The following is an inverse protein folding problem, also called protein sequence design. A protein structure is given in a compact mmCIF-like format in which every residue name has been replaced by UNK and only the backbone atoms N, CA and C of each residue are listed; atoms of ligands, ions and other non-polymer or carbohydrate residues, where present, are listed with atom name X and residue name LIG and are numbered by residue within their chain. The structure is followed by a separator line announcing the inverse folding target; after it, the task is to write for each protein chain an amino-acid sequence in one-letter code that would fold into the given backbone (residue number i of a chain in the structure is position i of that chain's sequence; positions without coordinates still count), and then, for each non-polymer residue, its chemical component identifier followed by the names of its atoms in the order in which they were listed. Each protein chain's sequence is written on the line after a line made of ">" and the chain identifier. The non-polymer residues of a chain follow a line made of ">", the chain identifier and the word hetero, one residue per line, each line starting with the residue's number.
data_IF_574894150732
#
_entry.id   IF_574894150732
#
_cell.length_a   1.000
_cell.length_b   1.000
_cell.length_c   1.000
_cell.angle_alpha   90.00
_cell.angle_beta   90.00
_cell.angle_gamma   90.00
#
_symmetry.space_group_name_H-M   'P 1'
#
loop_
_entity.id
_entity.type
_entity.pdbx_description
1 polymer ?
#
# COMPACT_ATOMS: atom_id res chain seq x y z
N UNK A 1 -35.69 1.79 -19.65
CA UNK A 1 -35.42 0.60 -19.97
C UNK A 1 -34.02 0.59 -18.93
N UNK A 2 -32.84 1.11 -19.28
CA UNK A 2 -31.72 0.56 -18.41
C UNK A 2 -32.13 0.67 -16.91
N UNK A 3 -32.27 1.94 -16.20
CA UNK A 3 -32.55 2.13 -15.17
C UNK A 3 -33.48 0.90 -14.27
N UNK A 4 -34.79 0.59 -15.32
CA UNK A 4 -35.39 -0.64 -14.79
C UNK A 4 -34.99 -2.05 -14.75
N UNK A 5 -33.95 -2.25 -15.60
CA UNK A 5 -33.53 -3.26 -15.42
C UNK A 5 -32.43 -3.97 -14.60
N UNK A 6 -31.56 -2.70 -14.04
CA UNK A 6 -29.96 -2.62 -12.83
C UNK A 6 -30.11 -1.24 -12.23
N UNK A 7 -29.25 -0.86 -11.06
CA UNK A 7 -28.79 -0.22 -11.09
C UNK A 7 -27.16 0.04 -11.48
N UNK A 8 -26.87 1.28 -11.72
CA UNK A 8 -25.52 1.21 -12.35
C UNK A 8 -24.78 2.47 -11.72
N UNK A 9 -23.34 2.17 -11.84
CA UNK A 9 -22.44 3.29 -10.93
C UNK A 9 -21.36 3.21 -11.94
N UNK A 10 -20.61 4.22 -11.76
CA UNK A 10 -19.19 4.24 -12.31
C UNK A 10 -18.04 3.81 -11.07
N UNK A 11 -17.24 3.12 -10.90
CA UNK A 11 -16.39 2.97 -9.97
C UNK A 11 -14.84 4.06 -10.52
N UNK A 12 -14.98 5.04 -9.93
CA UNK A 12 -14.21 6.31 -9.53
C UNK A 12 -12.84 5.52 -9.60
N UNK A 13 -12.42 4.52 -8.80
CA UNK A 13 -10.97 3.89 -8.63
C UNK A 13 -10.63 3.11 -9.23
N UNK A 14 -11.25 2.24 -9.65
CA UNK A 14 -10.88 1.18 -11.01
C UNK A 14 -11.58 1.67 -12.75
N UNK A 15 -12.10 3.06 -12.82
CA UNK A 15 -12.40 3.18 -13.85
C UNK A 15 -13.64 2.23 -14.49
N UNK A 16 -14.03 1.45 -13.91
CA UNK A 16 -15.00 0.65 -14.54
C UNK A 16 -16.55 0.87 -14.18
N UNK A 17 -17.23 0.57 -14.58
CA UNK A 17 -19.04 0.48 -14.65
C UNK A 17 -19.02 -0.73 -13.93
N UNK A 18 -20.13 -0.60 -12.85
CA UNK A 18 -20.77 -1.75 -12.23
C UNK A 18 -22.17 -1.50 -12.66
N UNK A 19 -22.81 -2.78 -12.67
CA UNK A 19 -24.32 -3.35 -12.27
C UNK A 19 -24.47 -3.86 -11.11
N UNK A 20 -25.54 -3.61 -10.22
CA UNK A 20 -26.69 -4.79 -9.82
C UNK A 20 -27.85 -4.51 -10.24
N UNK A 21 -28.30 -5.81 -10.17
CA UNK A 21 -29.38 -6.37 -10.32
C UNK A 21 -30.71 -6.39 -9.30
N UNK A 22 -32.20 -5.68 -9.76
CA UNK A 22 -32.92 -4.98 -8.24
C UNK A 22 -33.07 -6.68 -7.27
N UNK A 23 -32.91 -7.46 -7.58
CA UNK A 23 -32.26 -9.13 -6.53
C UNK A 23 -31.75 -9.38 -6.28
N UNK A 24 -29.95 -8.59 -6.27
CA UNK A 24 -28.62 -8.97 -6.03
C UNK A 24 -28.28 -8.00 -4.85
N UNK A 25 -27.90 -8.26 -4.29
CA UNK A 25 -27.26 -7.66 -2.81
C UNK A 25 -26.26 -6.74 -3.20
N UNK A 26 -24.61 -7.62 -4.45
CA UNK A 26 -23.73 -6.93 -4.30
C UNK A 26 -23.38 -6.54 -5.87
N UNK A 27 -22.96 -5.34 -6.16
CA UNK A 27 -22.49 -4.80 -7.58
C UNK A 27 -21.93 -5.71 -8.02
N UNK A 28 -21.47 -5.52 -9.46
CA UNK A 28 -20.79 -6.81 -10.38
C UNK A 28 -20.04 -5.75 -11.39
N UNK A 29 -18.54 -6.08 -11.44
CA UNK A 29 -18.46 -5.41 -12.96
C UNK A 29 -18.60 -6.00 -14.31
N UNK A 30 -19.43 -4.38 -14.91
CA UNK A 30 -19.72 -4.34 -16.53
C UNK A 30 -18.45 -5.13 -17.31
N UNK A 31 -19.20 -6.76 -17.97
CA UNK A 31 -18.48 -7.05 -18.60
C UNK A 31 -19.18 -7.00 -20.23
N UNK A 32 -18.49 -7.04 -21.51
CA UNK A 32 -18.44 -7.42 -22.47
C UNK A 32 -19.98 -8.41 -22.41
N UNK A 33 -20.03 -9.65 -22.01
CA UNK A 33 -21.18 -10.49 -22.03
C UNK A 33 -22.20 -9.85 -21.10
N UNK A 34 -22.50 -9.29 -20.09
CA UNK A 34 -23.47 -8.56 -19.17
C UNK A 34 -24.00 -7.35 -20.16
N UNK A 35 -23.48 -6.69 -21.09
CA UNK A 35 -23.72 -5.48 -21.67
C UNK A 35 -24.49 -6.38 -23.09
N UNK A 36 -23.95 -6.75 -23.54
CA UNK A 36 -24.43 -7.50 -24.84
C UNK A 36 -25.77 -8.44 -24.18
N UNK A 37 -25.98 -8.94 -23.74
CA UNK A 37 -27.41 -9.02 -22.52
C UNK A 37 -28.16 -8.54 -22.10
N UNK A 38 -27.84 -7.07 -21.91
CA UNK A 38 -28.83 -6.07 -21.76
C UNK A 38 -29.13 -5.74 -23.40
N UNK A 39 -28.43 -5.36 -24.27
CA UNK A 39 -28.75 -4.80 -25.64
C UNK A 39 -29.70 -6.23 -26.24
N UNK A 40 -29.49 -7.40 -25.66
CA UNK A 40 -29.87 -8.61 -26.60
C UNK A 40 -31.72 -8.68 -25.58
N UNK A 41 -32.13 -7.86 -24.45
CA UNK A 41 -32.79 -7.84 -23.54
C UNK A 41 -33.70 -6.82 -24.52
N UNK A 42 -33.52 -5.19 -24.84
CA UNK A 42 -33.78 -4.09 -25.19
C UNK A 42 -34.41 -4.85 -26.75
N UNK A 43 -33.26 -5.50 -27.92
CA UNK A 43 -33.97 -5.48 -28.93
C UNK A 43 -35.23 -6.84 -28.75
N UNK A 44 -34.91 -7.40 -27.71
CA UNK A 44 -36.61 -8.84 -27.98
C UNK A 44 -37.58 -7.94 -27.49
N UNK A 45 -37.58 -6.90 -26.54
CA UNK A 45 -38.80 -5.76 -26.12
C UNK A 45 -38.72 -4.61 -26.92
N UNK A 46 -38.66 -4.55 -28.50
CA UNK A 46 -38.77 -3.58 -29.86
C UNK A 46 -38.30 -2.48 -29.61
N UNK A 47 -37.12 -2.64 -28.54
CA UNK A 47 -36.36 -1.01 -28.92
C UNK A 47 -35.13 -1.59 -29.73
N UNK A 48 -35.09 -0.28 -30.96
CA UNK A 48 -34.27 0.09 -32.28
C UNK A 48 -33.08 0.21 -31.53
N UNK A 49 -32.18 -0.31 -31.06
CA UNK A 49 -30.85 0.53 -30.44
C UNK A 49 -29.40 -0.32 -31.04
N UNK A 50 -28.48 0.39 -31.29
CA UNK A 50 -27.29 -0.80 -31.48
C UNK A 50 -26.41 -0.46 -30.05
N UNK A 51 -25.47 -1.48 -30.50
CA UNK A 51 -24.43 -1.96 -29.31
C UNK A 51 -23.75 -0.95 -28.93
N UNK A 52 -23.18 0.24 -29.78
CA UNK A 52 -22.58 0.73 -29.46
C UNK A 52 -23.48 1.75 -28.80
N UNK A 53 -24.52 2.26 -28.96
CA UNK A 53 -25.39 3.58 -28.29
C UNK A 53 -25.14 2.78 -26.53
N UNK A 54 -25.73 1.66 -26.67
CA UNK A 54 -26.03 0.99 -25.14
C UNK A 54 -24.44 1.48 -24.29
N UNK A 55 -23.24 0.96 -24.99
CA UNK A 55 -22.06 1.42 -24.33
C UNK A 55 -21.85 2.93 -24.08
N UNK A 56 -22.36 3.82 -25.41
CA UNK A 56 -22.04 5.11 -25.06
C UNK A 56 -22.95 5.63 -24.13
N UNK A 57 -23.89 5.25 -23.69
CA UNK A 57 -24.93 5.42 -22.50
C UNK A 57 -24.35 5.06 -21.28
N UNK A 58 -23.74 3.65 -21.17
CA UNK A 58 -23.25 3.38 -19.97
C UNK A 58 -21.92 4.06 -19.60
N UNK A 59 -21.53 4.51 -20.64
CA UNK A 59 -19.85 5.09 -20.54
C UNK A 59 -19.81 6.69 -20.23
N UNK A 60 -21.25 7.14 -20.12
CA UNK A 60 -21.44 8.90 -19.97
C UNK A 60 -22.03 9.15 -18.37
N UNK A 61 -22.67 10.36 -18.49
CA UNK A 61 -22.96 11.04 -16.85
C UNK A 61 -24.36 10.40 -16.64
N UNK A 62 -25.15 9.64 -17.52
CA UNK A 62 -26.14 8.66 -16.86
C UNK A 62 -25.66 7.70 -16.23
N UNK A 63 -24.55 7.38 -16.05
CA UNK A 63 -23.73 6.01 -14.69
C UNK A 63 -23.21 7.05 -13.69
N UNK A 64 -23.92 7.64 -12.28
CA UNK A 64 -23.43 7.84 -11.28
C UNK A 64 -21.99 7.43 -10.89
N UNK A 65 -20.69 8.62 -10.52
CA UNK A 65 -19.90 8.08 -10.30
C UNK A 65 -20.21 7.51 -8.53
N UNK A 66 -19.27 6.80 -8.13
CA UNK A 66 -18.97 6.09 -6.89
C UNK A 66 -17.80 6.05 -6.45
N UNK A 67 -17.16 6.29 -5.33
CA UNK A 67 -15.86 6.23 -4.54
C UNK A 67 -16.20 5.36 -3.45
N UNK A 68 -15.48 3.59 -3.46
CA UNK A 68 -15.86 2.91 -2.46
C UNK A 68 -15.10 3.07 -1.25
N UNK A 69 -14.35 4.40 -1.01
CA UNK A 69 -13.95 4.92 0.14
C UNK A 69 -14.34 5.54 0.68
N UNK A 70 -14.55 6.39 -0.37
CA UNK A 70 -15.70 7.50 0.51
C UNK A 70 -16.86 7.11 1.24
N UNK A 71 -17.66 6.52 0.34
CA UNK A 71 -18.68 5.57 1.16
C UNK A 71 -18.53 4.64 2.23
N UNK A 72 -18.04 4.05 2.07
CA UNK A 72 -17.11 2.76 3.35
C UNK A 72 -16.83 4.13 4.80
N UNK A 73 -16.28 5.34 4.24
CA UNK A 73 -15.97 6.08 5.65
C UNK A 73 -16.93 7.10 6.21
N UNK A 74 -18.17 7.43 4.98
CA UNK A 74 -19.07 7.75 5.40
C UNK A 74 -20.15 7.02 6.36
N UNK A 75 -20.34 5.52 5.58
CA UNK A 75 -20.93 4.95 6.54
C UNK A 75 -20.52 4.35 8.19
N UNK A 76 -19.65 4.71 8.47
CA UNK A 76 -18.81 4.51 9.77
C UNK A 76 -19.73 4.62 10.55
N UNK A 77 -19.67 4.09 12.02
CA UNK A 77 -20.10 4.86 13.44
C UNK A 77 -19.55 5.62 14.01
N UNK A 78 -19.70 6.63 14.84
CA UNK A 78 -18.34 7.51 15.15
C UNK A 78 -18.09 6.40 16.41
N UNK A 79 -16.34 7.06 16.27
CA UNK A 79 -15.79 6.46 17.41
C UNK A 79 -16.42 7.30 18.57
N UNK A 80 -16.47 5.89 19.80
CA UNK A 80 -16.58 6.55 21.18
C UNK A 80 -15.98 7.75 22.17
N UNK A 81 -14.02 7.96 21.29
CA UNK A 81 -13.29 9.16 21.85
C UNK A 81 -12.44 8.49 22.94
N UNK A 82 -13.01 7.24 22.84
CA UNK A 82 -12.30 6.58 24.40
C UNK A 82 -11.33 4.76 23.86
N UNK A 83 -12.08 3.79 23.01
CA UNK A 83 -11.91 3.02 22.96
C UNK A 83 -10.32 3.21 21.94
N UNK A 84 -9.72 2.16 22.06
CA UNK A 84 -8.38 2.01 21.80
C UNK A 84 -8.16 0.86 20.64
N UNK A 85 -9.21 0.67 19.68
CA UNK A 85 -9.44 -0.06 18.22
C UNK A 85 -7.86 -0.26 17.65
N UNK A 86 -7.33 0.98 17.43
CA UNK A 86 -6.36 0.66 16.63
C UNK A 86 -5.19 -0.55 17.41
N UNK A 87 -4.63 0.17 18.85
CA UNK A 87 -3.79 -0.37 19.40
C UNK A 87 -3.96 -1.70 19.95
N UNK A 88 -5.49 -1.99 19.91
CA UNK A 88 -6.02 -3.79 19.94
C UNK A 88 -5.91 -4.44 18.91
N UNK A 89 -5.63 -3.73 17.53
CA UNK A 89 -5.49 -4.39 16.40
C UNK A 89 -3.83 -4.56 16.40
N UNK A 90 -2.72 -3.42 16.60
CA UNK A 90 -1.71 -3.25 16.65
C UNK A 90 -1.11 -4.78 17.37
N UNK A 91 -1.67 -5.02 19.19
CA UNK A 91 -1.33 -5.94 20.00
C UNK A 91 -1.45 -7.22 19.40
N UNK A 92 -2.20 -7.55 18.22
CA UNK A 92 -2.08 -9.22 17.57
C UNK A 92 -0.83 -9.14 17.29
N UNK A 93 -0.03 -8.10 16.61
CA UNK A 93 0.87 -8.04 16.27
C UNK A 93 2.02 -8.70 17.06
N UNK A 94 2.78 -9.51 17.83
CA UNK A 94 4.17 -9.73 18.85
C UNK A 94 5.25 -9.49 18.43
N UNK A 95 5.72 -8.40 18.66
CA UNK A 95 6.77 -7.82 18.05
C UNK A 95 8.19 -8.27 19.02
N UNK A 96 9.45 -8.22 18.32
CA UNK A 96 10.50 -8.45 19.17
C UNK A 96 10.89 -7.04 19.27
N UNK A 97 11.52 -6.43 20.83
CA UNK A 97 11.93 -5.32 21.28
C UNK A 97 10.68 -4.36 22.08
N UNK A 98 10.51 -3.05 21.12
CA UNK A 98 9.14 -1.82 21.46
C UNK A 98 8.19 -2.26 21.18
N UNK A 99 7.15 -3.04 21.75
CA UNK A 99 6.02 -2.62 21.02
C UNK A 99 4.86 -1.52 21.14
N UNK A 100 5.18 -0.55 22.12
CA UNK A 100 4.66 0.55 22.09
C UNK A 100 5.56 1.36 20.51
N UNK A 101 7.04 1.31 20.43
CA UNK A 101 6.92 1.47 19.55
C UNK A 101 6.16 1.50 17.84
N UNK A 102 6.51 0.01 17.81
CA UNK A 102 5.25 -0.61 17.09
C UNK A 102 3.82 0.12 16.68
N UNK A 103 2.94 -0.02 17.97
CA UNK A 103 1.76 0.66 17.85
C UNK A 103 1.70 1.89 17.59
N UNK A 104 2.75 2.84 17.87
CA UNK A 104 2.87 4.23 17.78
C UNK A 104 2.85 4.61 15.62
N UNK A 105 3.90 3.81 15.64
CA UNK A 105 4.27 3.35 14.02
C UNK A 105 2.96 2.94 13.41
N UNK A 106 2.48 2.15 13.83
CA UNK A 106 1.45 1.16 12.98
C UNK A 106 0.09 2.39 12.76
N UNK A 107 -0.33 2.78 14.37
CA UNK A 107 -1.27 3.98 14.21
C UNK A 107 -1.01 5.38 13.00
N UNK A 108 -0.13 5.56 13.36
CA UNK A 108 0.46 6.83 12.09
C UNK A 108 0.21 6.30 10.62
N UNK A 109 0.61 4.81 10.46
CA UNK A 109 1.13 4.53 9.10
C UNK A 109 -0.35 4.36 8.94
N UNK A 110 -1.32 3.53 9.51
CA UNK A 110 -2.84 3.33 9.31
C UNK A 110 -3.21 4.64 8.91
N UNK A 111 -3.55 5.83 10.08
CA UNK A 111 -4.34 6.99 10.01
C UNK A 111 -3.70 7.83 8.47
N UNK A 112 -2.08 7.64 8.20
CA UNK A 112 -1.93 7.90 6.50
C UNK A 112 -2.60 7.07 5.42
N UNK A 113 -2.58 5.68 5.88
CA UNK A 113 -3.53 5.03 4.69
C UNK A 113 -4.78 5.81 4.60
N UNK A 114 -6.04 5.81 5.46
CA UNK A 114 -7.33 6.64 5.32
C UNK A 114 -7.12 7.93 5.00
N UNK A 115 -6.20 8.70 5.18
CA UNK A 115 -5.77 9.99 4.44
C UNK A 115 -5.60 9.67 3.32
N UNK A 116 -4.96 9.51 2.54
CA UNK A 116 -4.24 8.67 1.30
C UNK A 116 -5.62 8.63 0.46
N UNK A 117 -6.50 7.65 1.14
CA UNK A 117 -7.85 7.21 0.55
C UNK A 117 -8.53 8.42 0.01
N UNK A 118 -8.73 9.35 1.71
CA UNK A 118 -9.96 10.07 1.31
C UNK A 118 -9.21 12.14 0.65
N UNK A 119 -7.79 12.09 0.79
CA UNK A 119 -7.39 13.91 0.37
C UNK A 119 -6.14 13.40 -0.91
N UNK A 120 -7.09 13.88 -2.14
CA UNK A 120 -6.09 13.74 -3.62
C UNK A 120 -4.77 14.30 -3.49
N UNK A 121 -4.36 15.45 -2.16
CA UNK A 121 -2.68 15.68 -2.63
C UNK A 121 -2.01 14.47 -1.53
N UNK A 122 -2.55 14.22 -0.94
CA UNK A 122 -1.82 13.08 0.02
C UNK A 122 -1.70 11.43 -0.01
N UNK A 123 0.07 11.15 -0.03
CA UNK A 123 0.57 10.34 -0.40
C UNK A 123 1.39 9.59 0.75
N UNK A 124 0.72 8.44 1.14
CA UNK A 124 1.65 7.84 2.22
C UNK A 124 3.15 7.40 1.95
N UNK A 125 3.95 8.11 2.58
CA UNK A 125 5.55 7.24 2.30
C UNK A 125 5.85 6.51 2.96
N UNK A 126 5.23 6.68 3.94
CA UNK A 126 5.83 5.10 4.77
C UNK A 126 5.94 3.40 4.31
N UNK A 127 6.58 2.41 4.62
CA UNK A 127 6.24 1.16 3.97
C UNK A 127 6.07 0.26 5.05
N UNK A 128 5.32 0.06 5.42
CA UNK A 128 5.24 -0.94 7.17
C UNK A 128 5.56 -2.66 6.72
N UNK A 129 6.75 -3.14 7.06
CA UNK A 129 7.38 -4.47 6.85
C UNK A 129 7.21 -4.91 8.38
N UNK A 130 6.52 -6.08 8.03
CA UNK A 130 7.03 -7.34 8.85
C UNK A 130 7.64 -8.70 8.54
N UNK A 131 8.97 -8.69 9.19
CA UNK A 131 10.08 -9.40 9.45
C UNK A 131 9.80 -10.72 10.46
N UNK A 132 9.85 -11.63 9.65
CA UNK A 132 9.92 -13.07 10.35
C UNK A 132 9.67 -13.92 9.62
N UNK A 133 10.01 -14.98 10.27
CA UNK A 133 9.56 -16.59 9.83
C UNK A 133 8.38 -16.85 8.94
N UNK A 134 8.62 -17.50 7.78
CA UNK A 134 7.36 -18.39 7.27
C UNK A 134 6.82 -18.65 7.51
N UNK A 135 5.07 -18.68 7.47
CA UNK A 135 4.29 -19.52 7.99
C UNK A 135 3.64 -19.10 9.25
N UNK A 136 4.09 -17.53 9.53
CA UNK A 136 3.38 -16.89 10.96
C UNK A 136 2.34 -15.61 10.49
N UNK A 137 1.55 -15.90 9.32
CA UNK A 137 0.50 -14.81 8.91
C UNK A 137 0.66 -12.98 8.58
N UNK A 138 2.28 -13.11 8.46
CA UNK A 138 1.98 -11.62 7.97
C UNK A 138 1.37 -11.42 6.79
N UNK A 139 2.06 -11.73 5.52
CA UNK A 139 0.40 -11.56 4.44
C UNK A 139 -0.74 -11.76 4.69
N UNK A 140 -1.15 -13.05 5.49
CA UNK A 140 -2.44 -12.96 5.98
C UNK A 140 -3.36 -11.85 6.56
N UNK A 141 -2.35 -11.22 7.81
CA UNK A 141 -2.51 -10.33 8.77
C UNK A 141 -2.74 -9.18 7.69
N UNK A 142 -1.50 -8.78 6.82
CA UNK A 142 -1.67 -7.04 5.86
C UNK A 142 -2.79 -7.05 5.20
N UNK A 143 -3.15 -8.58 4.22
CA UNK A 143 -4.53 -8.78 3.73
C UNK A 143 -5.42 -8.01 4.80
N UNK A 144 -5.86 -8.69 5.90
CA UNK A 144 -6.89 -8.66 7.31
C UNK A 144 -7.13 -6.94 7.11
N UNK A 145 -5.81 -5.98 6.93
CA UNK A 145 -6.25 -4.89 7.10
C UNK A 145 -7.19 -4.07 6.30
N UNK A 146 -7.78 -4.56 5.20
CA UNK A 146 -8.95 -3.85 4.49
C UNK A 146 -10.23 -4.75 5.39
N UNK A 147 -11.31 -4.13 5.50
CA UNK A 147 -12.57 -4.67 5.72
C UNK A 147 -13.18 -5.34 4.13
N UNK A 148 -13.79 -6.19 4.43
CA UNK A 148 -14.19 -7.28 3.11
C UNK A 148 -14.58 -6.55 1.99
N UNK A 149 -15.47 -5.51 1.92
CA UNK A 149 -15.77 -5.08 0.82
C UNK A 149 -14.77 -3.73 0.56
N UNK A 150 -14.13 -3.61 0.91
CA UNK A 150 -12.76 -3.16 0.36
C UNK A 150 -11.56 -3.92 0.01
N UNK A 151 -11.46 -5.02 0.42
CA UNK A 151 -10.15 -6.34 0.36
C UNK A 151 -10.04 -6.31 -1.51
N UNK A 152 -11.29 -6.25 -2.24
CA UNK A 152 -10.62 -5.95 -3.48
C UNK A 152 -9.42 -5.27 -3.84
N UNK A 153 -9.57 -4.13 -3.28
CA UNK A 153 -8.35 -3.45 -3.33
C UNK A 153 -6.92 -2.83 -2.38
N UNK A 154 -6.85 -5.10 -2.24
CA UNK A 154 -5.59 -5.10 -1.55
C UNK A 154 -5.07 -6.11 -2.94
N UNK A 155 -3.27 -5.48 -3.19
CA UNK A 155 -2.74 -6.06 -4.02
C UNK A 155 -1.18 -6.99 -3.55
N UNK A 156 -1.13 -7.88 -3.87
CA UNK A 156 0.16 -8.17 -3.56
C UNK A 156 0.82 -8.67 -5.17
N UNK A 157 2.22 -7.79 -4.44
CA UNK A 157 3.04 -8.36 -5.70
C UNK A 157 4.42 -9.14 -5.66
N UNK A 158 4.86 -9.91 -6.33
CA UNK A 158 5.81 -10.70 -6.24
C UNK A 158 7.31 -9.89 -6.55
N UNK A 159 8.19 -9.79 -6.02
CA UNK A 159 9.61 -8.82 -6.77
C UNK A 159 10.11 -9.71 -7.66
N UNK A 160 9.94 -10.08 -8.21
CA UNK A 160 10.19 -11.09 -9.46
C UNK A 160 10.34 -10.38 -10.85
N UNK A 161 9.93 -9.48 -10.91
CA UNK A 161 10.22 -8.60 -12.25
C UNK A 161 10.47 -6.39 -12.04
N UNK A 162 10.67 -6.37 -13.13
CA UNK A 162 11.10 -4.98 -12.99
C UNK A 162 9.45 -3.92 -13.23
N UNK A 163 9.56 -2.75 -12.58
CA UNK A 163 8.43 -2.35 -12.20
C UNK A 163 8.02 -1.52 -13.41
N UNK A 164 6.39 -1.73 -14.00
CA UNK A 164 6.76 -1.55 -15.29
C UNK A 164 5.01 -0.46 -14.92
N UNK A 165 4.23 0.18 -16.51
CA UNK A 165 3.56 0.96 -16.12
C UNK A 165 2.24 0.39 -15.69
N UNK A 166 2.10 -1.02 -14.79
CA UNK A 166 0.79 -1.13 -14.81
C UNK A 166 0.94 -1.59 -13.13
N UNK A 167 2.17 -0.97 -12.63
CA UNK A 167 2.43 -0.65 -11.70
C UNK A 167 2.11 0.71 -11.36
N UNK A 168 2.67 1.65 -11.63
CA UNK A 168 2.11 3.07 -11.78
C UNK A 168 0.45 2.95 -11.98
N UNK A 169 -0.18 2.02 -12.44
CA UNK A 169 -1.54 2.30 -12.58
C UNK A 169 -2.22 1.82 -10.91
N UNK A 170 -1.25 0.59 -10.49
CA UNK A 170 -1.85 -0.07 -9.24
C UNK A 170 -1.75 1.50 -8.18
N UNK A 171 -1.02 2.37 -8.25
CA UNK A 171 -1.17 3.60 -7.51
C UNK A 171 -2.64 3.91 -7.11
N UNK A 172 -3.18 4.48 -8.32
CA UNK A 172 -4.72 4.97 -8.08
C UNK A 172 -5.63 3.92 -8.01
N UNK A 173 -5.32 2.64 -8.14
CA UNK A 173 -6.32 1.82 -8.48
C UNK A 173 -6.50 0.58 -7.11
N UNK A 174 -5.19 0.43 -6.34
CA UNK A 174 -5.10 -0.16 -4.56
C UNK A 174 -5.30 0.38 -3.75
N UNK A 175 -5.93 -0.05 -2.77
CA UNK A 175 -5.28 1.01 -1.18
C UNK A 175 -4.34 0.37 -0.68
N UNK A 176 -3.79 -0.73 -0.57
CA UNK A 176 -2.53 -0.92 0.02
C UNK A 176 -2.19 -2.05 -1.34
N UNK A 177 -1.04 -2.07 -1.04
CA UNK A 177 0.34 -2.92 -2.28
C UNK A 177 1.28 -3.55 -1.68
N UNK A 178 0.89 -5.15 -1.15
CA UNK A 178 1.85 -5.37 -0.50
C UNK A 178 3.47 -6.15 -1.29
N UNK A 179 4.05 -5.97 -0.66
CA UNK A 179 5.35 -6.68 -1.59
C UNK A 179 5.65 -7.77 -0.62
N UNK A 180 5.84 -8.87 -1.58
CA UNK A 180 6.33 -10.10 -0.92
C UNK A 180 7.80 -10.07 -1.29
N UNK A 181 8.49 -11.04 -0.62
CA UNK A 181 9.92 -10.95 -0.82
C UNK A 181 11.08 -9.84 -0.83
N UNK A 182 10.71 -8.82 0.09
CA UNK A 182 11.68 -8.17 -0.26
C UNK A 182 12.53 -7.63 -0.20
N UNK A 183 13.41 -9.14 0.57
CA UNK A 183 15.09 -9.09 0.60
C UNK A 183 15.33 -10.09 -1.06
N UNK A 184 14.32 -9.78 -1.87
CA UNK A 184 14.71 -10.28 -3.41
C UNK A 184 15.07 -9.09 -3.98
N UNK A 185 14.53 -7.87 -3.84
CA UNK A 185 14.97 -6.64 -4.23
C UNK A 185 16.06 -5.94 -4.64
N UNK A 186 16.63 -6.11 -5.47
CA UNK A 186 17.98 -5.56 -6.55
C UNK A 186 17.96 -4.04 -6.20
N UNK A 187 18.99 -3.56 -5.84
CA UNK A 187 19.48 -1.93 -5.84
C UNK A 187 18.89 -1.13 -7.06
N UNK A 188 18.35 -1.54 -7.88
CA UNK A 188 17.96 -1.04 -8.81
C UNK A 188 16.18 -0.81 -8.70
N UNK A 189 15.31 -1.73 -8.54
CA UNK A 189 14.26 -1.78 -8.45
C UNK A 189 13.73 -0.73 -6.29
N UNK A 190 14.79 -1.06 -5.62
CA UNK A 190 14.60 -0.13 -4.27
C UNK A 190 14.18 1.30 -4.82
N UNK A 191 15.46 1.63 -5.80
CA UNK A 191 15.29 3.02 -6.35
C UNK A 191 14.18 3.58 -6.94
N UNK A 192 13.76 2.53 -7.58
CA UNK A 192 12.34 2.83 -8.61
C UNK A 192 11.04 2.61 -7.32
N UNK A 193 11.40 1.79 -6.59
CA UNK A 193 9.99 1.89 -5.45
C UNK A 193 10.00 3.23 -4.71
N UNK A 194 10.96 3.80 -4.32
CA UNK A 194 10.96 5.08 -3.68
C UNK A 194 10.91 5.96 -4.09
N UNK A 195 10.96 6.23 -5.67
CA UNK A 195 10.17 7.15 -6.78
C UNK A 195 8.61 6.93 -6.43
N UNK A 196 8.35 5.60 -6.86
CA UNK A 196 6.99 5.40 -6.99
C UNK A 196 6.63 5.55 -5.55
N UNK A 197 6.46 5.28 -4.85
CA UNK A 197 6.17 5.83 -3.35
C UNK A 197 5.79 7.13 -2.87
N UNK A 198 6.98 7.73 -3.49
CA UNK A 198 6.80 9.61 -3.54
C UNK A 198 5.87 10.01 -4.39
N UNK A 199 5.56 9.56 -5.02
CA UNK A 199 4.62 10.16 -6.74
C UNK A 199 3.43 10.43 -6.50
N UNK A 200 3.26 11.57 -6.36
CA UNK A 200 2.22 11.89 -5.92
C UNK A 200 0.93 12.02 -6.91
N UNK A 201 0.75 11.69 -8.01
CA UNK A 201 -0.10 11.14 -9.20
C UNK A 201 0.25 10.21 -10.34
N UNK A 202 -0.78 9.46 -10.99
CA UNK A 202 -0.08 8.68 -11.85
C UNK A 202 -0.88 9.46 -13.03
N UNK A 203 -0.34 9.49 -13.98
CA UNK A 203 -0.56 10.61 -15.56
C UNK A 203 -0.57 9.17 -16.53
N UNK A 204 -1.28 8.28 -16.28
CA UNK A 204 -1.46 7.14 -17.74
C UNK A 204 -2.82 6.64 -17.87
N UNK A 205 -2.50 6.25 -19.25
CA UNK A 205 -3.75 5.60 -20.23
C UNK A 205 -3.81 4.85 -19.66
N UNK A 206 -5.81 3.81 -19.29
CA UNK A 206 -5.67 2.42 -18.79
C UNK A 206 -5.90 2.42 -19.97
N UNK A 207 -5.79 0.70 -20.32
CA UNK A 207 -5.95 -0.31 -21.42
C UNK A 207 -7.42 0.37 -21.85
N UNK A 208 -7.51 0.01 -23.08
CA UNK A 208 -8.13 0.89 -24.10
C UNK A 208 -8.90 2.42 -24.04
N UNK A 209 -8.28 2.79 -22.62
CA UNK A 209 -8.62 4.19 -22.67
C UNK A 209 -8.61 5.39 -23.82
N UNK A 210 -8.71 6.16 -24.34
CA UNK A 210 -8.66 6.96 -25.62
C UNK A 210 -7.73 8.46 -24.75
N UNK A 211 -7.97 8.51 -23.54
CA UNK A 211 -6.89 9.94 -22.89
C UNK A 211 -6.77 9.47 -22.28
N UNK A 212 -5.15 10.22 -21.12
CA UNK A 212 -4.51 10.25 -20.44
C UNK A 212 -5.06 10.61 -19.10
N UNK A 213 -5.16 9.98 -18.21
CA UNK A 213 -5.86 10.46 -17.06
C UNK A 213 -4.88 10.80 -16.07
N UNK A 214 -5.04 12.10 -15.40
CA UNK A 214 -4.12 12.45 -14.03
C UNK A 214 -4.72 12.12 -12.91
N UNK A 215 -4.05 10.46 -12.11
CA UNK A 215 -4.90 9.93 -10.94
C UNK A 215 -4.32 10.18 -9.89
N UNK A 216 -5.42 10.70 -8.78
CA UNK A 216 -4.00 10.61 -7.29
C UNK A 216 -3.36 9.13 -7.03
N UNK A 217 -2.52 9.25 -6.46
CA UNK A 217 -2.36 8.04 -5.57
C UNK A 217 -2.57 7.89 -4.61
N UNK A 218 -3.12 6.84 -4.12
CA UNK A 218 -4.02 6.58 -3.27
C UNK A 218 -3.49 5.10 -2.34
N UNK A 219 -2.55 4.30 -3.19
CA UNK A 219 -2.00 3.26 -2.45
C UNK A 219 -1.16 3.78 -1.29
N UNK A 220 -0.73 2.75 -0.33
CA UNK A 220 -0.30 3.01 0.74
C UNK A 220 0.54 1.46 0.56
N UNK A 221 2.05 1.20 0.94
CA UNK A 221 2.37 0.35 0.96
C UNK A 221 3.37 -0.32 2.40
N UNK A 222 2.69 -1.62 2.05
CA UNK A 222 3.12 -2.69 3.50
C UNK A 222 4.02 -3.65 2.37
N UNK A 223 4.90 -4.82 3.87
CA UNK A 223 5.33 -5.73 3.02
C UNK A 223 6.21 -6.46 3.92
N UNK A 224 6.46 -7.76 3.05
CA UNK A 224 6.77 -9.04 4.23
C UNK A 224 7.88 -9.43 3.41
N UNK A 225 9.32 -9.73 4.53
CA UNK A 225 10.58 -10.78 4.60
C UNK A 225 10.51 -11.97 5.60
N UNK A 226 11.60 -12.68 5.07
CA UNK A 226 11.73 -13.88 5.83
C UNK A 226 13.06 -13.35 6.68
N UNK A 227 13.96 -12.87 5.89
CA UNK A 227 15.61 -12.22 5.84
C UNK A 227 15.56 -11.02 7.05
N UNK A 228 16.09 -11.13 8.28
CA UNK A 228 16.41 -9.93 8.89
C UNK A 228 17.34 -8.95 8.16
N UNK A 229 18.06 -9.15 7.75
CA UNK A 229 18.80 -7.85 7.26
C UNK A 229 18.94 -7.72 5.31
N UNK A 230 17.56 -7.08 4.85
CA UNK A 230 16.78 -6.67 3.58
C UNK A 230 17.41 -5.39 3.12
N UNK A 231 17.73 -4.43 4.35
CA UNK A 231 17.71 -2.94 3.31
C UNK A 231 18.94 -3.41 2.94
N UNK A 232 18.96 -2.80 1.44
CA UNK A 232 20.24 -2.47 0.76
C UNK A 232 20.23 -1.37 0.52
N UNK A 233 19.92 -0.29 1.46
CA UNK A 233 19.14 1.47 0.81
C UNK A 233 20.12 1.84 1.58
N UNK A 234 21.59 2.91 1.20
CA UNK A 234 22.13 3.45 2.16
C UNK A 234 22.07 4.98 2.13
N UNK A 235 20.72 5.48 1.75
CA UNK A 235 20.44 6.81 1.20
C UNK A 235 19.22 6.63 2.22
N UNK A 236 18.05 6.42 2.43
CA UNK A 236 16.52 6.14 2.00
C UNK A 236 16.13 5.54 2.81
N UNK A 237 16.53 4.73 3.89
CA UNK A 237 15.73 3.84 5.12
C UNK A 237 14.93 4.74 5.87
N UNK A 238 14.66 5.73 5.77
CA UNK A 238 13.17 6.74 6.42
C UNK A 238 12.37 6.08 6.13
N UNK A 239 11.98 5.45 4.62
CA UNK A 239 10.57 4.98 4.01
C UNK A 239 10.61 3.82 5.06
N UNK A 240 11.02 3.03 5.46
CA UNK A 240 11.02 1.57 5.60
C UNK A 240 10.65 1.69 7.11
N UNK A 241 9.32 0.77 7.45
CA UNK A 241 9.16 0.78 8.85
C UNK A 241 8.91 -0.65 9.58
N UNK A 242 10.52 -1.09 9.51
CA UNK A 242 10.63 -2.85 10.06
C UNK A 242 10.13 -3.51 10.93
N UNK A 243 9.80 -4.12 11.43
CA UNK A 243 9.16 -5.02 12.77
C UNK A 243 9.60 -6.42 12.53
N UNK A 244 10.84 -6.98 13.49
CA UNK A 244 10.80 -8.13 14.11
C UNK A 244 9.78 -9.08 14.50
N UNK A 245 8.75 -9.83 13.71
CA UNK A 245 7.62 -10.65 14.13
C UNK A 245 7.41 -11.83 15.09
N UNK A 246 7.65 -11.61 16.04
CA UNK A 246 7.85 -13.09 16.82
C UNK A 246 6.50 -14.12 17.01
N UNK A 247 5.47 -13.50 17.08
CA UNK A 247 4.28 -14.41 16.63
C UNK A 247 3.15 -13.63 16.19
N UNK A 248 1.99 -13.67 15.65
CA UNK A 248 0.82 -13.16 14.97
C UNK A 248 -0.29 -13.87 15.39
N UNK A 249 -1.11 -12.98 16.42
CA UNK A 249 -1.94 -13.98 16.48
C UNK A 249 -2.98 -14.55 15.20
N UNK A 250 -3.87 -15.76 15.65
CA UNK A 250 -4.23 -16.49 14.00
C UNK A 250 -5.68 -15.47 14.16
N UNK A 251 -4.98 -14.73 12.52
CA UNK A 251 -6.76 -13.51 11.87
C UNK A 251 -7.69 -14.46 12.04
N UNK A 252 -8.06 -15.43 12.05
CA UNK A 252 -9.43 -16.20 11.38
C UNK A 252 -9.93 -16.15 12.84
N UNK A 253 -9.21 -16.29 14.12
CA UNK A 253 -9.94 -16.58 15.34
C UNK A 253 -10.07 -15.07 15.88
N UNK A 254 -9.24 -14.31 15.41
CA UNK A 254 -9.19 -13.16 16.02
C UNK A 254 -9.40 -12.01 14.83
N UNK A 255 -10.80 -11.81 14.60
CA UNK A 255 -11.40 -10.75 13.95
C UNK A 255 -11.54 -9.78 14.19
N UNK A 256 -11.17 -8.24 12.89
CA UNK A 256 -10.84 -7.03 13.05
C UNK A 256 -12.39 -6.30 13.12
N UNK A 257 -11.99 -5.02 14.38
CA UNK A 257 -13.25 -4.19 14.62
C UNK A 257 -13.03 -3.24 13.25
N UNK A 258 -13.39 -3.40 12.28
CA UNK A 258 -12.90 -2.43 10.90
C UNK A 258 -13.81 -1.46 11.34
N UNK A 259 -15.21 -1.18 11.79
CA UNK A 259 -15.65 0.03 12.05
C UNK A 259 -14.91 0.81 13.44
N UNK A 260 -14.43 0.15 14.39
CA UNK A 260 -13.75 0.54 15.36
C UNK A 260 -12.51 1.35 14.86
N UNK A 261 -11.54 0.05 14.14
CA UNK A 261 -10.46 0.59 13.63
C UNK A 261 -10.04 1.87 12.31
N UNK A 262 -11.25 1.64 12.15
CA UNK A 262 -11.20 2.75 10.80
C UNK A 262 -12.13 3.79 11.34
N UNK A 263 -13.20 4.09 12.20
CA UNK A 263 -13.35 4.88 12.85
C UNK A 263 -13.09 5.88 13.68
N UNK A 264 -12.05 5.18 14.66
CA UNK A 264 -10.89 6.05 15.11
C UNK A 264 -9.91 6.52 14.25
N UNK A 265 -9.28 6.00 13.37
CA UNK A 265 -8.37 6.42 12.13
C UNK A 265 -9.38 7.48 11.58
N UNK A 266 -9.95 7.65 10.90
CA UNK A 266 -10.73 8.93 10.76
C UNK A 266 -10.98 10.02 11.77
N UNK A 267 -11.65 9.78 12.58
CA UNK A 267 -11.55 10.97 13.67
C UNK A 267 -10.52 11.49 14.31
N UNK A 268 -9.05 10.38 14.98
CA UNK A 268 -7.73 11.21 14.73
C UNK A 268 -7.63 11.81 14.07
N UNK A 269 -7.27 11.69 12.38
CA UNK A 269 -7.27 12.40 11.10
C UNK A 269 -7.92 13.68 11.16
N UNK A 270 -9.37 13.72 11.93
CA UNK A 270 -10.16 15.16 11.52
C UNK A 270 -9.85 15.83 13.04
N UNK A 271 -8.91 15.64 13.74
CA UNK A 271 -8.89 16.13 15.16
C UNK A 271 -7.08 16.55 15.26
N UNK A 272 -6.46 16.67 13.74
CA UNK A 272 -4.63 16.76 13.82
C UNK A 272 -4.48 16.04 13.74
N UNK A 273 -4.57 14.69 14.20
CA UNK A 273 -3.30 13.32 14.67
C UNK A 273 -2.18 13.55 13.50
N UNK A 274 -0.98 14.16 14.51
CA UNK A 274 0.59 13.71 13.12
C UNK A 274 0.31 12.47 12.72
N UNK A 275 0.05 12.32 11.89
CA UNK A 275 0.69 11.13 10.88
C UNK A 275 1.86 11.00 10.19
N UNK A 276 2.45 11.93 10.17
CA UNK A 276 3.50 11.70 9.49
C UNK A 276 4.87 11.96 10.71
N UNK A 277 5.88 11.79 10.34
CA UNK A 277 7.26 11.48 11.02
C UNK A 277 7.93 12.68 11.00
N UNK A 278 8.13 13.23 12.15
CA UNK A 278 9.42 14.80 12.08
C UNK A 278 10.85 14.01 11.86
N UNK A 279 11.29 15.58 12.20
CA UNK A 279 12.84 15.02 11.92
C UNK A 279 13.40 14.52 12.97
N UNK A 280 13.25 14.10 14.02
CA UNK A 280 13.48 13.83 15.27
C UNK A 280 13.14 12.12 15.12
N UNK A 281 12.57 11.59 15.14
CA UNK A 281 11.47 10.38 14.47
C UNK A 281 11.83 9.47 13.14
N UNK A 282 11.87 10.50 12.31
CA UNK A 282 12.71 10.17 11.16
C UNK A 282 14.31 9.62 11.60
N UNK A 283 14.58 10.28 12.28
CA UNK A 283 16.51 9.77 12.99
C UNK A 283 16.82 8.79 13.15
N UNK A 284 15.24 8.65 14.68
CA UNK A 284 15.17 7.28 15.17
C UNK A 284 14.52 6.36 14.49
N UNK A 285 13.81 6.39 13.24
CA UNK A 285 13.67 5.22 12.38
C UNK A 285 14.82 4.71 11.75
N UNK A 286 15.95 6.18 11.21
CA UNK A 286 17.27 5.51 10.50
C UNK A 286 17.80 5.02 11.55
N UNK A 287 18.16 4.79 12.38
CA UNK A 287 19.25 4.54 13.37
C UNK A 287 18.68 3.03 13.92
N UNK A 288 17.27 3.19 13.95
CA UNK A 288 16.59 1.39 14.25
C UNK A 288 16.81 0.49 12.86
N UNK A 289 16.65 1.34 11.85
CA UNK A 289 16.74 0.71 10.49
C UNK A 289 18.23 -0.11 10.16
N UNK A 290 19.23 0.57 11.13
CA UNK A 290 20.93 0.10 10.72
C UNK A 290 20.85 -1.69 10.94
N UNK A 291 19.96 -2.01 12.22
CA UNK A 291 20.41 -3.27 12.08
C UNK A 291 19.08 -4.33 11.20
N UNK A 292 18.65 -3.71 10.06
CA UNK A 292 17.89 -4.22 9.05
C UNK A 292 18.57 -4.44 7.69
N UNK A 293 19.85 -3.57 8.07
CA UNK A 293 20.82 -3.40 6.54
C UNK A 293 21.69 -4.08 6.10
N UNK A 294 21.79 -4.88 5.01
CA UNK A 294 22.52 -6.02 4.42
C UNK A 294 24.12 -5.22 4.56
N UNK A 295 24.27 -6.56 5.31
CA UNK A 295 26.05 -5.86 5.26
C UNK A 295 26.52 -6.04 4.10
N UNK A 296 27.45 -4.86 3.95
CA UNK A 296 27.93 -4.75 2.27
C UNK A 296 29.33 -5.85 2.39
N UNK A 297 29.62 -6.47 1.79
CA UNK A 297 31.17 -7.36 1.36
C UNK A 297 32.24 -6.10 1.56
N UNK A 298 32.22 -4.99 0.44
CA UNK A 298 33.30 -3.82 0.63
C UNK A 298 33.09 -3.49 1.77
N UNK A 299 32.23 -2.79 3.15
CA UNK A 299 32.38 -2.62 4.55
C UNK A 299 32.56 -3.51 5.29
N UNK A 300 32.89 -4.99 4.97
CA UNK A 300 33.22 -5.89 5.71
C UNK A 300 34.47 -5.90 5.66
N UNK A 301 34.88 -6.26 4.04
CA UNK A 301 36.40 -6.43 3.74
C UNK A 301 37.50 -4.94 3.99
N UNK A 302 36.73 -3.35 4.18
CA UNK A 302 37.24 -2.81 4.33
C UNK A 302 37.08 -2.25 6.09
N UNK A 303 36.65 -3.18 6.92
CA UNK A 303 36.56 -3.01 8.38
C UNK A 303 37.58 -4.63 8.47
N UNK A 304 37.55 -5.20 7.77
CA UNK A 304 39.12 -6.27 7.99
C UNK A 304 39.96 -6.18 8.16
N UNK A 305 40.35 -4.99 7.41
CA UNK A 305 41.75 -4.48 6.74
C UNK A 305 42.33 -3.17 7.78
N UNK A 306 41.17 -2.22 7.80
CA UNK A 306 41.04 -1.08 8.42
C UNK A 306 40.12 -0.65 9.93
N UNK A 307 40.60 0.10 10.46
CA UNK A 307 39.88 0.70 11.46
C UNK A 307 40.22 2.02 11.69
N UNK A 308 39.13 2.80 12.23
CA UNK A 308 38.99 4.11 13.22
C UNK A 308 40.36 4.59 13.78
N UNK A 309 41.38 4.92 13.60
CA UNK A 309 42.05 5.64 15.07
C UNK A 309 41.82 5.89 15.93
N UNK A 310 42.54 5.94 16.82
CA UNK A 310 42.27 6.06 18.43
C UNK A 310 42.97 7.31 18.45
N UNK A 311 42.42 8.55 19.34
CA UNK A 311 42.49 9.56 19.71
C UNK A 311 43.85 9.59 19.88
N UNK A 312 45.05 10.19 19.14
CA UNK A 312 47.12 10.32 19.33
C UNK A 312 47.60 9.37 18.96
N UNK A 313 46.57 8.37 17.53
CA UNK A 313 47.11 7.45 17.04
C UNK A 313 47.91 8.08 15.43
N UNK A 314 48.71 7.85 15.12
CA UNK A 314 49.32 8.16 13.61
C UNK A 314 48.33 7.68 12.13
N UNK A 315 47.18 8.31 12.16
CA UNK A 315 46.58 7.57 11.00
C UNK A 315 47.28 7.96 9.06
N UNK A 316 47.21 6.95 8.45
CA UNK A 316 47.10 6.84 6.95
C UNK A 316 46.05 7.65 6.41
N UNK A 317 46.21 8.46 5.62
CA UNK A 317 45.40 9.31 4.62
C UNK A 317 45.38 8.08 3.25
N UNK A 318 44.42 6.87 2.56
CA UNK A 318 44.85 6.76 1.66
C UNK A 318 43.74 7.22 0.40
N UNK A 319 43.97 7.20 -0.72
CA UNK A 319 43.29 7.07 -1.97
C UNK A 319 42.19 5.83 -1.86
N UNK A 320 41.16 5.75 -2.33
CA UNK A 320 40.21 4.52 -3.37
C UNK A 320 41.10 3.78 -3.70
N UNK A 321 41.96 3.89 -4.50
CA UNK A 321 42.75 3.08 -4.95
C UNK A 321 43.70 2.71 -4.46
N UNK A 322 44.58 2.82 -3.33
CA UNK A 322 45.31 2.31 -2.38
C UNK A 322 44.71 2.04 -1.66
N UNK A 323 43.53 1.75 -1.29
CA UNK A 323 42.62 0.87 -0.01
C UNK A 323 42.39 -0.32 -1.14
N UNK A 324 41.85 -0.21 -2.22
CA UNK A 324 41.50 -1.41 -3.13
C UNK A 324 42.87 -1.93 -3.53
N UNK A 325 44.08 -1.50 -3.40
CA UNK A 325 45.62 -2.11 -3.56
C UNK A 325 45.79 -3.54 -1.95
N UNK A 326 45.56 -2.60 -0.87
CA UNK A 326 45.52 -3.01 -0.03
C UNK A 326 44.61 -4.27 0.30
N UNK A 327 43.61 -4.24 0.13
CA UNK A 327 42.12 -5.38 -0.24
C UNK A 327 42.94 -6.75 -1.12
N UNK A 328 43.24 -6.09 -2.01
CA UNK A 328 43.49 -7.00 -3.36
C UNK A 328 44.77 -7.92 -3.14
N UNK A 329 46.44 -7.15 -2.13
CA UNK A 329 47.43 -7.73 -2.46
C UNK A 329 47.42 -8.54 -1.16
#
# INVERSE_FOLDING_TARGET
>A
FLATQAEFRKNVITGKEEMRHPEAEEFVELTDRLVNSLWSRMTKEGHTVRLCDVRSVLESEFVPEFNPFTEYFRSLPPWDGVTDHIGRLAATVHVEGDAKLFDDCFRKWLVAVVVSLMVKEVTNHQILVLVGRQGCYKTTWLARLLPPELRRYFCVRSNSGRLTKDDNLALSEFALICLEEIDELRLGDINQLKAMVTLPAVNERRAYGHYKENRPHIASFCGTTNQPEFLNDPTGSRRWLPFTVVHIDDPYTHPVDYAGVYGQALMLWKKGFRYWFDEEEIAQVNARNERFETASLETDLLLAFFRVPMPGEECMFLTVGEILQHING
#
